data_IF_272036160771
#
_entry.id   IF_272036160771
#
_cell.length_a   1.000
_cell.length_b   1.000
_cell.length_c   1.000
_cell.angle_alpha   90.00
_cell.angle_beta   90.00
_cell.angle_gamma   90.00
#
_symmetry.space_group_name_H-M   'P 1'
#
loop_
_entity.id
_entity.type
_entity.pdbx_description
1 polymer ?
#
# COMPACT_ATOMS: atom_id res chain seq x y z
N UNK A 1 1.78 -66.89 -32.86
CA UNK A 1 2.14 -65.14 -33.45
C UNK A 1 1.26 -64.22 -32.63
N UNK A 2 1.50 -63.32 -32.13
CA UNK A 2 2.76 -62.91 -31.62
C UNK A 2 1.86 -61.40 -30.91
N UNK A 3 2.42 -61.12 -29.50
CA UNK A 3 2.34 -59.85 -28.64
C UNK A 3 2.87 -58.82 -29.25
N UNK A 4 2.35 -57.44 -29.36
CA UNK A 4 3.07 -56.53 -28.90
C UNK A 4 2.31 -55.07 -28.10
N UNK A 5 2.14 -54.78 -27.32
CA UNK A 5 1.97 -53.46 -26.60
C UNK A 5 2.76 -52.78 -26.99
N UNK A 6 2.63 -51.80 -27.60
CA UNK A 6 3.14 -50.26 -26.94
C UNK A 6 2.86 -49.35 -26.29
N UNK A 7 4.13 -49.13 -25.34
CA UNK A 7 4.03 -48.55 -24.20
C UNK A 7 4.46 -46.99 -24.86
N UNK A 8 3.24 -46.11 -24.45
CA UNK A 8 3.68 -44.49 -24.84
C UNK A 8 4.51 -43.88 -23.47
N UNK A 9 5.72 -43.99 -23.67
CA UNK A 9 6.39 -43.36 -22.80
C UNK A 9 6.22 -41.91 -22.61
N UNK A 10 5.70 -41.69 -20.74
CA UNK A 10 5.23 -39.84 -20.30
C UNK A 10 6.85 -39.77 -20.18
N UNK A 11 7.08 -39.39 -21.34
CA UNK A 11 8.35 -38.08 -20.79
C UNK A 11 8.21 -37.23 -20.15
N UNK A 12 8.72 -37.21 -18.23
CA UNK A 12 8.80 -36.73 -17.65
C UNK A 12 9.10 -34.66 -17.89
N UNK A 13 8.89 -33.91 -17.48
CA UNK A 13 9.28 -32.59 -17.97
C UNK A 13 10.34 -32.58 -17.14
N UNK A 14 11.60 -31.79 -17.35
CA UNK A 14 12.73 -31.65 -17.30
C UNK A 14 11.84 -30.58 -15.61
N UNK A 15 12.93 -31.36 -14.58
CA UNK A 15 12.97 -30.27 -13.50
C UNK A 15 14.09 -29.13 -13.46
N UNK A 16 13.08 -28.24 -13.79
CA UNK A 16 14.00 -26.62 -13.65
C UNK A 16 12.51 -25.92 -13.22
N UNK A 17 11.55 -26.34 -12.71
CA UNK A 17 10.66 -25.20 -12.27
C UNK A 17 11.89 -25.02 -10.83
N UNK A 18 12.26 -24.02 -10.39
CA UNK A 18 12.68 -23.53 -9.04
C UNK A 18 12.34 -22.71 -8.19
N UNK A 19 11.11 -23.34 -7.57
CA UNK A 19 10.63 -22.61 -6.87
C UNK A 19 11.40 -21.84 -5.96
N UNK A 20 11.50 -20.88 -5.47
CA UNK A 20 12.14 -20.03 -4.51
C UNK A 20 11.40 -20.64 -3.25
N UNK A 21 11.99 -21.15 -1.82
CA UNK A 21 11.27 -20.84 -0.81
C UNK A 21 12.17 -19.65 -0.28
N UNK A 22 11.62 -18.38 0.31
CA UNK A 22 11.91 -17.66 1.41
C UNK A 22 12.05 -18.21 2.55
N UNK A 23 13.03 -18.26 3.41
CA UNK A 23 13.05 -18.50 4.23
C UNK A 23 12.52 -17.98 5.98
N UNK A 24 11.89 -18.62 6.45
CA UNK A 24 11.02 -18.13 7.45
C UNK A 24 11.88 -17.14 8.31
N UNK A 25 12.10 -15.48 8.31
CA UNK A 25 12.07 -15.19 9.78
C UNK A 25 10.78 -13.84 9.29
N UNK A 26 10.55 -13.44 10.88
CA UNK A 26 9.17 -12.69 10.98
C UNK A 26 9.33 -11.13 10.29
N UNK A 27 8.72 -11.05 8.77
CA UNK A 27 9.06 -10.66 7.37
C UNK A 27 8.63 -8.55 7.72
N UNK A 28 7.97 -8.65 8.62
CA UNK A 28 7.06 -7.35 9.56
C UNK A 28 6.88 -7.69 11.16
N UNK A 29 7.75 -6.58 11.90
CA UNK A 29 7.31 -6.42 13.00
C UNK A 29 5.57 -6.17 13.66
N UNK A 30 5.11 -6.85 13.68
CA UNK A 30 3.84 -7.11 14.74
C UNK A 30 3.85 -8.00 15.67
N UNK A 31 3.57 -7.76 17.20
CA UNK A 31 3.44 -8.91 17.65
C UNK A 31 1.68 -8.60 18.04
N UNK A 32 1.41 -9.87 18.13
CA UNK A 32 0.08 -9.81 18.54
C UNK A 32 -0.63 -9.05 19.56
N UNK A 33 -1.88 -8.50 19.21
CA UNK A 33 -2.73 -7.73 20.37
C UNK A 33 -3.52 -9.39 21.16
N UNK A 34 -2.76 -9.11 22.44
CA UNK A 34 -3.58 -10.29 23.69
C UNK A 34 -5.26 -10.09 23.26
N UNK A 35 -5.93 -11.07 22.93
CA UNK A 35 -7.50 -11.62 23.03
C UNK A 35 -8.32 -10.86 23.71
N UNK A 36 -8.97 -9.24 22.94
CA UNK A 36 -9.81 -8.53 23.66
C UNK A 36 -11.45 -9.57 23.50
N UNK A 37 -11.29 -10.51 23.59
CA UNK A 37 -12.41 -11.72 24.18
C UNK A 37 -12.90 -11.90 25.20
N UNK A 38 -12.77 -11.78 26.40
CA UNK A 38 -13.00 -11.85 27.89
C UNK A 38 -13.26 -11.07 28.73
N UNK A 39 -14.21 -9.54 28.07
CA UNK A 39 -14.25 -8.24 29.12
C UNK A 39 -15.70 -8.31 29.17
N UNK A 40 -16.59 -9.35 28.86
CA UNK A 40 -18.16 -9.11 28.46
C UNK A 40 -18.38 -10.10 30.11
N UNK A 41 -18.20 -11.22 30.37
CA UNK A 41 -18.52 -12.13 31.67
C UNK A 41 -18.11 -12.40 32.80
N UNK A 42 -17.76 -11.45 33.60
CA UNK A 42 -18.12 -11.08 34.72
C UNK A 42 -18.29 -9.94 36.51
N UNK A 43 -19.35 -9.22 35.67
CA UNK A 43 -19.56 -8.09 36.63
C UNK A 43 -21.06 -8.74 37.50
N UNK A 44 -20.96 -9.66 38.50
CA UNK A 44 -21.88 -9.67 39.84
C UNK A 44 -20.80 -10.26 40.55
N UNK A 45 -21.48 -9.67 41.73
CA UNK A 45 -20.48 -9.68 43.10
C UNK A 45 -19.15 -8.48 43.08
N UNK A 46 -19.83 -7.86 43.96
CA UNK A 46 -19.05 -6.88 45.43
C UNK A 46 -18.16 -7.36 46.05
N UNK A 47 -17.19 -6.98 45.82
CA UNK A 47 -16.80 -6.99 47.51
C UNK A 47 -15.48 -5.44 47.50
N UNK A 48 -15.78 -4.64 48.27
CA UNK A 48 -14.32 -4.03 48.83
C UNK A 48 -13.05 -4.77 49.41
N UNK A 49 -12.07 -4.52 48.62
CA UNK A 49 -10.70 -4.00 49.46
C UNK A 49 -9.61 -3.25 48.77
N UNK A 50 -8.92 -1.92 49.54
CA UNK A 50 -8.22 -0.94 49.69
C UNK A 50 -7.15 -1.62 48.73
N UNK A 51 -6.50 -0.56 48.05
CA UNK A 51 -5.34 -0.46 47.35
C UNK A 51 -3.90 -1.26 47.86
N UNK A 52 -3.00 -1.19 47.17
CA UNK A 52 -1.83 -0.17 47.29
C UNK A 52 -1.23 0.03 46.04
N UNK A 53 -0.53 1.55 46.54
CA UNK A 53 -0.17 1.95 45.56
C UNK A 53 1.11 1.23 44.81
N UNK A 54 1.78 1.24 43.24
CA UNK A 54 2.55 1.29 43.20
C UNK A 54 2.83 2.05 41.40
N UNK A 55 3.67 2.99 41.26
CA UNK A 55 3.94 3.68 40.24
C UNK A 55 3.29 3.51 38.92
N UNK A 56 2.48 4.61 38.22
CA UNK A 56 2.58 5.34 37.08
C UNK A 56 4.03 5.88 36.63
N UNK A 57 4.61 4.85 36.15
CA UNK A 57 6.16 5.12 35.67
C UNK A 57 5.04 6.08 34.10
N UNK A 58 4.99 7.60 34.32
CA UNK A 58 5.63 8.99 33.20
C UNK A 58 5.94 8.15 32.58
N UNK A 59 5.86 7.57 31.51
CA UNK A 59 6.80 7.40 29.84
C UNK A 59 5.96 8.52 29.41
N UNK A 60 6.55 9.72 30.10
CA UNK A 60 7.02 11.19 29.00
C UNK A 60 7.76 10.55 27.98
N UNK A 61 7.62 9.99 26.96
CA UNK A 61 8.26 9.83 25.65
C UNK A 61 9.05 11.30 25.08
N UNK A 62 10.41 11.36 25.41
CA UNK A 62 10.76 12.13 24.44
C UNK A 62 10.09 12.92 23.18
N UNK A 63 9.60 13.34 23.11
CA UNK A 63 8.97 14.18 21.84
C UNK A 63 9.80 15.15 21.54
N UNK A 64 10.71 14.08 20.19
CA UNK A 64 11.48 15.18 19.44
C UNK A 64 10.69 16.16 18.34
N UNK A 65 10.52 17.27 18.46
CA UNK A 65 9.95 18.00 17.64
C UNK A 65 10.27 17.21 16.16
N UNK A 66 9.22 17.20 15.25
CA UNK A 66 9.57 16.92 13.63
C UNK A 66 11.03 17.71 13.11
N UNK A 67 11.43 17.60 12.38
CA UNK A 67 12.51 18.52 11.93
C UNK A 67 12.28 19.05 10.89
N UNK A 68 11.08 18.54 10.34
CA UNK A 68 10.00 19.18 8.80
C UNK A 68 9.58 20.25 9.48
N UNK A 69 9.13 21.33 8.42
CA UNK A 69 8.34 22.78 8.93
C UNK A 69 7.52 23.21 8.01
N UNK A 70 5.84 23.46 8.23
CA UNK A 70 5.48 24.35 7.45
C UNK A 70 6.05 25.74 6.93
N UNK A 71 6.64 25.77 5.68
CA UNK A 71 7.17 27.28 5.27
C UNK A 71 5.95 28.05 5.12
N UNK A 72 4.92 27.76 4.51
CA UNK A 72 3.70 28.78 4.69
C UNK A 72 2.49 27.85 3.46
N UNK A 73 1.40 28.71 2.92
CA UNK A 73 0.20 27.61 2.40
C UNK A 73 -0.71 28.77 1.07
N UNK A 74 -0.60 28.60 -0.18
CA UNK A 74 -1.39 29.05 -0.82
C UNK A 74 -3.24 28.42 -1.04
N UNK A 75 -3.62 29.22 -2.08
CA UNK A 75 -5.12 29.57 -1.75
C UNK A 75 -5.69 28.19 -2.80
N UNK A 76 -7.18 27.98 -2.22
CA UNK A 76 -8.07 27.34 -2.44
C UNK A 76 -8.52 26.20 -3.63
N UNK A 77 -8.17 24.92 -3.14
CA UNK A 77 -8.23 23.92 -1.88
C UNK A 77 -6.60 24.79 -1.17
N UNK A 78 -6.64 25.09 -0.09
CA UNK A 78 -5.25 25.13 0.50
C UNK A 78 -4.28 24.33 0.59
N UNK A 79 -3.27 24.45 -0.08
CA UNK A 79 -2.34 23.75 -0.45
C UNK A 79 -0.79 24.24 0.50
N UNK A 80 -0.47 23.83 1.75
CA UNK A 80 0.63 23.72 2.21
C UNK A 80 2.02 23.10 1.81
N UNK A 81 2.87 23.93 1.82
CA UNK A 81 4.60 24.15 1.35
C UNK A 81 4.59 23.78 2.47
N UNK A 82 5.67 22.31 2.63
CA UNK A 82 6.01 21.47 4.01
C UNK A 82 7.76 21.24 3.47
N UNK A 83 8.59 21.83 4.18
CA UNK A 83 10.25 21.24 3.81
C UNK A 83 10.38 20.08 5.05
N UNK A 84 10.32 19.15 4.23
CA UNK A 84 10.74 17.88 4.42
C UNK A 84 12.16 17.36 4.46
N UNK A 85 12.50 16.90 5.98
CA UNK A 85 13.75 16.89 6.57
C UNK A 85 13.99 15.72 7.04
N UNK A 86 12.53 14.76 8.04
CA UNK A 86 12.46 13.86 8.03
C UNK A 86 13.15 12.78 7.80
N UNK A 87 13.41 11.65 8.01
CA UNK A 87 13.97 10.41 7.78
C UNK A 87 12.10 9.70 7.17
N UNK A 88 11.60 9.85 8.16
CA UNK A 88 10.09 9.23 8.10
C UNK A 88 9.11 10.07 8.75
N UNK A 89 8.12 9.94 8.25
CA UNK A 89 6.68 10.89 8.75
C UNK A 89 5.72 9.77 8.54
N UNK A 90 4.95 9.87 9.71
CA UNK A 90 3.72 9.02 9.11
C UNK A 90 2.59 10.05 9.77
N UNK A 91 1.32 9.53 8.93
CA UNK A 91 0.30 10.26 9.48
C UNK A 91 -1.25 9.23 9.39
N UNK A 92 -2.37 9.85 10.06
CA UNK A 92 -3.07 9.45 9.83
C UNK A 92 -4.33 9.84 8.73
N UNK A 93 -5.57 9.27 8.45
CA UNK A 93 -6.36 9.98 7.67
C UNK A 93 -5.81 10.36 6.11
N UNK A 94 -6.40 11.04 5.30
CA UNK A 94 -6.09 11.14 3.87
C UNK A 94 -6.05 12.32 3.22
N UNK A 95 -5.14 12.56 2.52
CA UNK A 95 -4.37 13.60 2.03
C UNK A 95 -3.63 13.87 0.62
N UNK A 96 -3.86 14.65 -0.51
CA UNK A 96 -3.02 14.52 -1.74
C UNK A 96 -1.42 14.99 -1.46
N UNK A 97 -0.42 14.49 -1.84
CA UNK A 97 0.62 15.04 -1.62
C UNK A 97 1.16 14.75 -2.73
N UNK A 98 2.07 15.93 -3.37
CA UNK A 98 3.27 16.22 -4.31
C UNK A 98 4.66 16.35 -3.66
N UNK A 99 5.80 15.89 -4.20
CA UNK A 99 6.89 16.18 -4.02
C UNK A 99 7.61 16.75 -5.08
N UNK A 100 8.28 18.30 -4.85
CA UNK A 100 8.69 18.92 -5.76
C UNK A 100 10.13 18.20 -6.41
N UNK A 101 10.58 17.94 -5.29
CA UNK A 101 12.38 17.62 -5.76
C UNK A 101 11.94 16.00 -6.41
N UNK A 102 11.12 14.86 -6.08
CA UNK A 102 10.96 13.46 -5.96
C UNK A 102 12.17 12.87 -5.15
N UNK A 103 12.50 13.26 -3.96
CA UNK A 103 13.11 12.69 -3.05
C UNK A 103 12.27 12.23 -2.05
N UNK A 104 11.00 11.62 -2.29
CA UNK A 104 10.15 10.92 -1.00
C UNK A 104 9.44 9.91 -1.93
N UNK A 105 9.28 8.77 -0.44
CA UNK A 105 8.65 7.41 -1.35
C UNK A 105 7.91 6.96 -0.63
N UNK A 106 6.73 6.52 -0.71
CA UNK A 106 5.14 6.19 0.29
C UNK A 106 5.40 4.29 -0.55
N UNK A 107 5.44 3.55 0.52
CA UNK A 107 5.03 2.19 0.15
C UNK A 107 5.81 1.73 -0.73
N UNK A 108 6.92 1.69 -1.48
CA UNK A 108 7.57 1.58 -2.27
C UNK A 108 7.26 2.97 -3.82
N UNK A 109 6.23 3.38 -3.24
CA UNK A 109 5.83 4.14 -4.97
C UNK A 109 6.93 5.69 -4.65
N UNK A 110 8.07 6.05 -5.65
CA UNK A 110 8.22 7.52 -5.86
C UNK A 110 7.37 8.13 -6.19
N UNK A 111 7.02 9.08 -5.23
CA UNK A 111 6.27 10.88 -5.44
C UNK A 111 6.81 11.35 -6.21
N UNK A 112 6.62 11.00 -7.60
CA UNK A 112 7.34 12.65 -8.61
C UNK A 112 6.95 13.83 -8.92
N UNK A 113 7.54 14.52 -8.97
CA UNK A 113 7.50 16.19 -9.41
C UNK A 113 6.30 16.51 -9.92
N UNK A 114 5.88 17.40 -9.28
CA UNK A 114 4.55 17.84 -10.09
C UNK A 114 3.35 16.95 -10.70
N UNK A 115 3.20 16.02 -9.43
CA UNK A 115 2.15 15.18 -10.03
C UNK A 115 1.66 14.88 -8.32
N UNK A 116 0.09 15.11 -7.87
CA UNK A 116 -0.30 14.62 -6.54
C UNK A 116 -0.64 13.46 -6.38
N UNK A 117 -0.31 12.74 -5.43
CA UNK A 117 -0.80 11.41 -5.60
C UNK A 117 -1.66 11.36 -3.91
N UNK A 118 -3.25 11.12 -4.13
CA UNK A 118 -3.88 10.45 -2.82
C UNK A 118 -3.40 9.43 -2.05
N UNK A 119 -3.02 9.33 -0.62
CA UNK A 119 -2.31 8.52 0.11
C UNK A 119 -3.25 8.64 1.35
N UNK A 120 -3.79 7.03 2.02
CA UNK A 120 -4.64 6.91 3.15
C UNK A 120 -3.98 6.45 3.66
N UNK A 121 -4.41 6.49 5.26
CA UNK A 121 -4.07 5.76 6.41
C UNK A 121 -5.25 6.33 7.08
N UNK A 122 -6.08 5.24 6.99
CA UNK A 122 -6.97 5.15 8.05
C UNK A 122 -6.76 4.11 9.05
N UNK A 123 -7.51 3.85 10.44
CA UNK A 123 -6.89 3.44 11.48
C UNK A 123 -7.24 1.67 11.22
N UNK A 124 -7.43 1.16 10.27
CA UNK A 124 -8.03 -0.08 9.78
C UNK A 124 -6.81 -0.95 9.30
N UNK A 125 -5.58 -0.38 9.18
CA UNK A 125 -4.48 -0.77 8.69
C UNK A 125 -3.22 -0.14 9.31
N UNK A 126 -1.78 -0.98 9.09
CA UNK A 126 -0.80 -0.39 9.30
C UNK A 126 -0.31 0.79 8.40
N UNK A 127 0.00 2.06 9.68
CA UNK A 127 0.07 2.99 8.66
C UNK A 127 1.14 3.58 7.77
N UNK A 128 1.15 4.06 6.54
CA UNK A 128 2.12 4.11 5.35
C UNK A 128 3.12 5.30 5.95
N UNK A 129 4.18 5.51 5.77
CA UNK A 129 5.27 6.07 6.06
C UNK A 129 5.36 6.43 4.61
N UNK A 130 6.00 8.25 4.96
CA UNK A 130 6.77 8.74 4.01
C UNK A 130 8.29 9.16 4.00
N UNK A 131 8.78 8.01 3.75
CA UNK A 131 10.31 8.19 3.78
C UNK A 131 11.03 8.95 2.46
N UNK A 132 12.09 9.83 3.13
CA UNK A 132 13.32 10.70 2.47
C UNK A 132 13.88 9.69 1.91
N UNK A 133 14.49 9.82 0.40
CA UNK A 133 15.40 9.10 -0.06
C UNK A 133 16.14 10.07 -1.01
N UNK A 134 17.22 9.57 -1.23
CA UNK A 134 18.49 10.15 -2.05
C UNK A 134 17.83 10.35 -3.57
N UNK A 135 18.00 11.34 -4.01
CA UNK A 135 17.87 11.85 -5.53
C UNK A 135 18.14 12.58 -5.92
N UNK A 136 18.94 12.70 -7.33
CA UNK A 136 19.75 14.13 -7.89
C UNK A 136 19.46 14.87 -8.52
N UNK A 137 17.93 14.73 -8.42
CA UNK A 137 16.96 15.92 -9.38
C UNK A 137 17.35 17.27 -9.10
N UNK A 138 18.07 18.25 -9.88
CA UNK A 138 18.38 19.55 -10.13
C UNK A 138 16.98 20.18 -10.46
N UNK A 139 16.43 21.33 -9.66
CA UNK A 139 15.06 22.35 -10.11
C UNK A 139 15.91 23.43 -9.58
N UNK A 140 15.33 24.41 -10.93
CA UNK A 140 15.60 25.39 -10.90
C UNK A 140 13.99 26.11 -9.84
N UNK A 141 14.28 27.85 -10.04
CA UNK A 141 13.14 28.80 -9.19
C UNK A 141 12.73 28.53 -9.76
N UNK A 142 12.19 28.83 -11.46
CA UNK A 142 11.30 29.16 -12.72
C UNK A 142 10.50 27.57 -12.54
N UNK A 143 11.34 26.48 -12.29
CA UNK A 143 10.32 25.03 -11.79
C UNK A 143 9.31 25.24 -10.58
N UNK A 144 9.64 26.11 -9.69
CA UNK A 144 9.51 25.75 -8.07
C UNK A 144 8.37 26.73 -8.25
N UNK A 145 8.27 28.39 -8.80
CA UNK A 145 7.21 29.45 -8.80
C UNK A 145 6.07 28.69 -10.26
N UNK A 146 6.41 27.92 -10.86
CA UNK A 146 5.27 27.16 -11.52
C UNK A 146 4.33 26.22 -10.50
N UNK A 147 4.79 25.73 -9.76
CA UNK A 147 3.97 25.05 -8.44
C UNK A 147 3.55 25.55 -7.00
N UNK A 148 4.41 26.67 -6.81
CA UNK A 148 4.25 27.34 -5.71
C UNK A 148 3.72 28.80 -5.87
N UNK A 149 2.34 29.08 -6.17
CA UNK A 149 2.64 30.88 -7.11
C UNK A 149 2.54 31.86 -6.33
N UNK A 150 3.29 31.52 -4.85
CA UNK A 150 3.88 32.56 -4.07
C UNK A 150 5.19 32.96 -4.19
N UNK A 151 5.74 33.96 -4.64
CA UNK A 151 7.00 33.88 -5.20
C UNK A 151 8.22 34.14 -3.90
N UNK A 152 7.48 34.91 -2.58
CA UNK A 152 8.17 34.38 -1.67
C UNK A 152 8.27 33.50 -1.58
N UNK A 153 7.17 32.52 -0.80
CA UNK A 153 6.96 31.21 -0.40
C UNK A 153 7.97 30.14 -1.10
N UNK A 154 7.98 30.54 -2.28
CA UNK A 154 9.05 29.50 -3.53
C UNK A 154 10.35 30.06 -3.75
N UNK A 155 10.73 30.89 -3.06
CA UNK A 155 12.08 31.91 -3.04
C UNK A 155 12.83 31.40 -1.39
N UNK A 156 11.90 30.93 -0.43
CA UNK A 156 12.25 30.77 0.39
C UNK A 156 12.25 29.11 0.51
N UNK A 157 11.36 28.22 0.36
CA UNK A 157 11.26 26.53 -0.03
C UNK A 157 12.70 26.43 -1.27
N UNK A 158 13.05 26.99 -1.89
CA UNK A 158 14.68 27.20 -2.48
C UNK A 158 15.55 27.24 -1.78
N UNK A 159 15.57 28.20 -0.84
CA UNK A 159 16.94 28.65 -0.30
C UNK A 159 17.08 27.65 0.67
N UNK A 160 15.78 26.70 1.63
CA UNK A 160 15.66 25.71 2.78
C UNK A 160 16.27 24.27 1.90
N UNK A 161 15.60 24.15 0.37
CA UNK A 161 16.37 22.90 0.74
C UNK A 161 17.90 22.99 -0.19
N UNK A 162 18.41 24.14 0.01
CA UNK A 162 19.68 24.13 -0.82
C UNK A 162 20.16 24.20 0.53
N UNK A 163 20.22 24.84 1.45
CA UNK A 163 20.78 24.84 2.75
C UNK A 163 21.20 23.78 3.32
N UNK A 164 19.87 23.40 3.52
CA UNK A 164 19.33 22.04 4.33
C UNK A 164 19.22 20.72 4.35
N UNK A 165 19.11 20.54 2.50
CA UNK A 165 19.09 19.40 2.17
C UNK A 165 17.10 19.14 1.95
N UNK A 166 16.94 17.62 1.74
CA UNK A 166 15.55 17.53 2.07
C UNK A 166 14.95 17.51 0.61
N UNK A 167 13.57 17.39 0.73
CA UNK A 167 12.43 17.47 -0.36
C UNK A 167 11.27 18.99 0.16
N UNK A 168 10.55 19.64 -0.53
CA UNK A 168 9.58 20.19 -0.92
C UNK A 168 8.10 19.31 -0.98
N UNK A 169 7.31 19.02 0.26
CA UNK A 169 6.21 18.66 -0.16
C UNK A 169 5.03 19.50 -0.42
N UNK A 170 4.58 19.51 -1.34
CA UNK A 170 2.80 20.10 -1.10
C UNK A 170 1.87 19.05 -0.75
N UNK A 171 0.76 19.53 0.31
CA UNK A 171 0.10 19.20 0.78
C UNK A 171 -1.04 19.62 0.43
N UNK A 172 -2.53 18.52 0.15
CA UNK A 172 -3.87 19.26 0.06
C UNK A 172 -4.44 18.26 0.41
N UNK A 173 -5.79 18.59 0.76
CA UNK A 173 -7.26 17.88 1.24
C UNK A 173 -6.98 16.86 -0.12
N UNK A 174 -7.42 15.77 0.27
CA UNK A 174 -7.90 14.59 -0.15
C UNK A 174 -9.15 15.03 -1.20
N UNK A 175 -9.58 15.09 -2.01
CA UNK A 175 -10.97 15.96 -2.80
C UNK A 175 -11.96 14.25 -2.60
N UNK A 176 -11.25 13.00 -2.95
CA UNK A 176 -12.08 11.71 -2.85
C UNK A 176 -11.69 11.33 -1.72
N UNK A 177 -11.93 11.48 -0.46
CA UNK A 177 -12.23 11.11 0.69
C UNK A 177 -13.19 9.80 0.75
N UNK A 178 -14.30 9.69 -0.52
CA UNK A 178 -15.19 9.31 -0.39
C UNK A 178 -15.86 8.45 -1.61
N UNK A 179 -15.47 7.52 -1.55
CA UNK A 179 -15.36 6.25 -2.72
C UNK A 179 -17.19 5.94 -1.95
N UNK A 180 -18.31 5.89 -2.80
CA UNK A 180 -19.86 5.64 -2.44
C UNK A 180 -19.49 4.19 -0.70
N UNK A 181 -18.69 3.17 -1.22
CA UNK A 181 -18.14 2.20 -0.30
C UNK A 181 -17.67 2.78 0.82
N UNK A 182 -16.64 3.86 0.95
CA UNK A 182 -15.90 4.64 2.31
C UNK A 182 -17.41 5.07 2.73
N UNK A 183 -17.80 6.21 2.32
CA UNK A 183 -19.11 7.14 2.58
C UNK A 183 -20.01 5.75 3.77
N UNK A 184 -20.48 5.06 2.78
CA UNK A 184 -21.29 4.03 3.27
C UNK A 184 -20.90 3.19 4.94
N UNK A 185 -19.85 3.07 4.60
CA UNK A 185 -18.99 2.54 6.32
C UNK A 185 -19.01 3.74 6.88
N UNK A 186 -18.84 4.57 6.64
CA UNK A 186 -18.74 6.00 7.65
C UNK A 186 -19.73 6.29 8.29
N UNK A 187 -20.86 6.28 7.55
CA UNK A 187 -21.95 6.56 8.18
C UNK A 187 -22.68 5.73 8.68
N UNK A 188 -21.88 4.26 8.86
CA UNK A 188 -22.22 2.99 9.28
C UNK A 188 -22.46 2.98 11.10
N UNK A 189 -23.22 2.88 11.82
CA UNK A 189 -22.92 2.90 13.23
C UNK A 189 -21.63 1.88 13.57
N UNK A 190 -21.58 1.45 13.47
CA UNK A 190 -20.35 0.20 14.21
C UNK A 190 -18.88 0.25 13.14
N UNK A 191 -18.64 1.23 12.01
CA UNK A 191 -17.81 1.37 11.69
C UNK A 191 -17.28 2.74 11.66
N UNK A 192 -18.09 3.92 11.69
CA UNK A 192 -18.13 5.37 12.07
C UNK A 192 -16.53 5.19 12.65
N UNK A 193 -16.45 4.83 13.81
CA UNK A 193 -14.90 4.89 15.04
C UNK A 193 -13.68 4.65 14.04
N UNK A 194 -13.77 4.01 13.25
CA UNK A 194 -12.75 3.80 12.35
C UNK A 194 -12.33 4.62 11.40
N UNK A 195 -12.79 5.49 10.92
CA UNK A 195 -13.23 7.15 10.46
C UNK A 195 -13.10 8.65 10.87
N UNK A 196 -13.76 8.41 12.27
CA UNK A 196 -14.27 9.07 13.01
C UNK A 196 -13.30 9.67 14.02
N UNK A 197 -13.07 11.46 14.47
CA UNK A 197 -12.28 12.18 13.70
C UNK A 197 -11.94 12.96 15.32
N UNK A 198 -12.21 12.14 16.20
CA UNK A 198 -12.41 12.65 17.75
C UNK A 198 -10.83 12.71 17.96
N UNK A 199 -9.84 13.33 17.19
CA UNK A 199 -8.61 13.55 17.78
C UNK A 199 -8.59 15.22 18.64
N UNK A 200 -8.41 14.50 19.74
CA UNK A 200 -8.08 16.29 20.64
C UNK A 200 -6.58 16.60 20.26
N UNK A 201 -6.83 17.50 19.68
CA UNK A 201 -6.04 19.07 19.35
C UNK A 201 -4.92 19.30 20.62
N UNK A 202 -3.98 18.31 20.95
CA UNK A 202 -2.81 18.67 21.97
C UNK A 202 -2.17 19.43 21.51
N UNK A 203 -1.76 21.26 21.34
CA UNK A 203 -0.50 22.11 21.67
C UNK A 203 -0.44 22.54 20.64
N UNK A 204 0.19 23.67 20.65
CA UNK A 204 0.55 24.95 20.37
C UNK A 204 1.78 24.43 19.32
N UNK A 205 1.30 23.43 18.06
CA UNK A 205 2.16 23.30 17.20
C UNK A 205 2.11 23.94 15.67
N UNK A 206 3.77 24.12 15.57
CA UNK A 206 3.53 24.44 14.16
C UNK A 206 2.93 23.94 13.10
N UNK A 207 2.34 22.83 12.76
CA UNK A 207 1.43 21.78 12.26
C UNK A 207 -0.20 21.92 12.31
N UNK A 208 -0.09 22.88 13.78
CA UNK A 208 -1.68 22.51 13.77
C UNK A 208 -2.54 23.16 12.67
N UNK A 209 -2.86 24.21 12.31
CA UNK A 209 -3.31 24.87 11.37
C UNK A 209 -3.55 23.71 9.83
N UNK A 210 -2.24 22.56 9.48
CA UNK A 210 -2.49 22.22 8.58
C UNK A 210 -3.51 20.95 8.70
N UNK A 211 -2.95 20.68 10.19
CA UNK A 211 -3.77 19.13 10.25
C UNK A 211 -5.29 19.92 10.27
N UNK A 212 -5.67 20.85 10.92
CA UNK A 212 -7.09 21.36 10.84
C UNK A 212 -7.49 21.46 9.29
N UNK A 213 -6.87 22.75 8.55
CA UNK A 213 -7.39 22.78 7.14
C UNK A 213 -7.42 21.31 6.55
N UNK A 214 -6.51 20.43 6.72
CA UNK A 214 -6.06 19.30 5.55
C UNK A 214 -7.10 17.93 6.13
N UNK A 215 -7.20 18.42 7.74
CA UNK A 215 -8.11 17.30 8.13
C UNK A 215 -7.60 15.64 8.51
N UNK A 216 -5.98 15.68 8.96
CA UNK A 216 -5.12 15.23 8.79
C UNK A 216 -4.35 14.64 10.35
N UNK A 217 -4.13 13.74 10.94
CA UNK A 217 -3.25 13.75 11.77
C UNK A 217 -1.81 13.60 11.78
N UNK A 218 -0.63 14.16 12.27
CA UNK A 218 0.88 13.56 12.26
C UNK A 218 0.96 13.06 13.08
N UNK A 219 1.80 11.80 13.06
CA UNK A 219 1.93 11.20 14.01
C UNK A 219 4.30 10.98 14.13
N UNK A 220 4.47 10.82 15.45
CA UNK A 220 5.97 10.65 14.99
C UNK A 220 6.05 9.36 14.97
N UNK A 221 6.75 9.37 13.55
CA UNK A 221 6.99 7.79 13.53
C UNK A 221 8.26 7.05 14.51
N UNK A 222 7.25 5.85 14.67
CA UNK A 222 8.71 4.97 14.93
C UNK A 222 8.38 3.52 14.88
N UNK A 223 9.83 3.32 14.16
CA UNK A 223 10.08 1.64 13.52
C UNK A 223 8.50 0.88 14.00
N UNK A 224 7.89 0.87 15.22
CA UNK A 224 6.66 -0.11 15.33
C UNK A 224 5.65 0.50 14.95
N UNK A 225 5.67 1.47 14.67
CA UNK A 225 4.03 2.23 14.43
C UNK A 225 3.62 1.87 12.35
N UNK A 226 4.58 2.51 12.26
CA UNK A 226 4.37 2.48 10.30
C UNK A 226 4.81 1.16 9.08
N UNK A 227 4.46 0.86 8.72
CA UNK A 227 4.75 -0.14 7.30
C UNK A 227 6.38 0.49 6.96
N UNK A 228 7.12 0.17 7.42
CA UNK A 228 8.91 0.42 6.83
C UNK A 228 9.70 -0.80 6.16
N UNK A 229 10.05 -0.90 5.15
CA UNK A 229 10.38 -2.56 4.65
C UNK A 229 11.43 -2.49 4.90
N UNK A 230 12.18 -3.77 5.40
CA UNK A 230 13.27 -4.12 5.63
C UNK A 230 14.18 -3.76 4.23
N UNK A 231 15.42 -3.96 4.57
CA UNK A 231 16.69 -4.09 3.37
C UNK A 231 16.45 -5.42 2.54
N UNK A 232 16.07 -6.72 3.27
CA UNK A 232 16.32 -7.77 2.57
C UNK A 232 14.67 -7.67 1.19
N UNK A 233 13.76 -7.33 1.93
CA UNK A 233 12.10 -7.16 1.51
C UNK A 233 12.73 -6.22 0.34
N UNK A 234 13.34 -4.58 0.49
CA UNK A 234 13.72 -4.11 -0.64
C UNK A 234 14.58 -4.56 -1.74
N UNK A 235 15.73 -5.31 -1.20
CA UNK A 235 16.58 -6.31 -2.06
C UNK A 235 15.79 -6.98 -3.08
N UNK A 236 15.05 -7.72 -2.65
CA UNK A 236 14.16 -9.22 -2.98
C UNK A 236 13.18 -8.21 -4.06
N UNK A 237 12.52 -7.27 -3.89
CA UNK A 237 11.67 -6.45 -4.66
C UNK A 237 12.33 -6.07 -5.84
N UNK A 238 13.88 -5.39 -5.43
CA UNK A 238 14.70 -5.12 -6.94
C UNK A 238 15.29 -6.34 -7.77
N UNK A 239 15.50 -7.19 -6.90
CA UNK A 239 16.08 -8.96 -8.19
C UNK A 239 14.61 -9.52 -8.90
N UNK A 240 13.35 -9.15 -8.43
CA UNK A 240 12.28 -9.53 -8.88
C UNK A 240 12.24 -8.32 -10.14
N UNK A 241 11.61 -7.34 -10.03
CA UNK A 241 12.11 -6.28 -10.86
C UNK A 241 13.61 -6.34 -11.87
N UNK A 242 14.44 -6.42 -11.80
CA UNK A 242 15.59 -6.60 -12.67
C UNK A 242 15.36 -7.97 -13.32
N UNK A 243 14.57 -8.83 -13.23
CA UNK A 243 14.47 -10.22 -13.71
C UNK A 243 13.29 -9.76 -14.57
N UNK A 244 12.55 -9.32 -14.23
CA UNK A 244 11.18 -8.96 -15.08
C UNK A 244 11.70 -7.85 -16.00
N UNK A 245 12.28 -7.32 -16.28
CA UNK A 245 12.96 -6.09 -17.26
C UNK A 245 13.81 -7.29 -18.51
N UNK A 246 14.29 -7.60 -17.87
CA UNK A 246 15.36 -8.64 -18.33
C UNK A 246 14.70 -9.99 -19.20
N UNK A 247 13.84 -10.68 -18.64
CA UNK A 247 13.67 -11.98 -18.74
C UNK A 247 11.99 -11.91 -20.00
N UNK A 248 11.16 -10.78 -19.14
CA UNK A 248 10.14 -10.46 -19.82
C UNK A 248 10.12 -10.35 -21.68
N UNK A 249 8.83 -11.27 -21.68
CA UNK A 249 8.70 -11.53 -23.53
C UNK A 249 7.18 -10.88 -23.58
N UNK A 250 7.18 -10.28 -24.59
CA UNK A 250 5.86 -9.96 -25.22
C UNK A 250 4.66 -11.49 -25.73
N UNK A 251 4.94 -12.83 -25.67
CA UNK A 251 4.61 -13.71 -25.76
C UNK A 251 4.03 -14.63 -24.68
N UNK A 252 5.74 -14.52 -24.15
CA UNK A 252 5.40 -14.88 -22.74
C UNK A 252 5.16 -14.45 -21.34
N UNK A 253 4.26 -13.88 -20.53
CA UNK A 253 4.89 -13.41 -19.34
C UNK A 253 5.52 -13.50 -18.08
N UNK A 254 6.10 -12.58 -17.43
CA UNK A 254 6.43 -12.98 -16.43
C UNK A 254 5.74 -12.75 -15.14
N UNK A 255 5.71 -14.51 -14.52
CA UNK A 255 4.64 -14.91 -13.28
C UNK A 255 5.07 -14.83 -12.16
N UNK A 256 4.87 -14.27 -11.79
CA UNK A 256 5.22 -14.06 -9.85
C UNK A 256 4.06 -14.01 -9.47
N UNK A 257 3.88 -15.49 -8.57
CA UNK A 257 3.12 -16.02 -7.32
C UNK A 257 3.51 -16.25 -5.70
N UNK A 258 2.85 -15.18 -5.64
CA UNK A 258 2.94 -14.62 -4.15
C UNK A 258 2.18 -15.51 -3.36
N UNK A 259 2.69 -16.61 -2.42
CA UNK A 259 1.76 -17.73 -1.67
C UNK A 259 2.52 -17.67 -0.46
N UNK A 260 1.62 -18.20 0.71
CA UNK A 260 2.29 -18.13 2.28
C UNK A 260 1.23 -18.08 2.91
N UNK A 261 1.16 -18.43 4.26
CA UNK A 261 -0.21 -18.88 5.68
C UNK A 261 -0.55 -17.12 5.50
N UNK A 262 -1.66 -17.58 6.47
CA UNK A 262 -2.76 -16.33 6.74
C UNK A 262 -1.36 -15.23 8.19
N UNK A 263 -1.72 -14.19 7.71
CA UNK A 263 -0.92 -12.75 8.16
C UNK A 263 0.46 -12.57 8.27
N UNK A 264 1.63 -13.30 6.88
CA UNK A 264 2.74 -13.77 6.50
C UNK A 264 3.19 -12.20 6.00
N UNK A 265 2.26 -11.38 6.00
CA UNK A 265 2.64 -10.00 5.28
C UNK A 265 2.28 -9.89 3.72
N UNK A 266 1.80 -10.70 2.96
CA UNK A 266 2.08 -11.03 1.57
C UNK A 266 1.37 -10.12 0.74
N UNK A 267 -0.04 -9.32 1.14
CA UNK A 267 -0.48 -8.16 0.74
C UNK A 267 0.50 -6.70 1.03
N UNK A 268 1.26 -6.50 2.13
CA UNK A 268 2.21 -5.95 2.17
C UNK A 268 3.42 -5.80 1.12
N UNK A 269 3.77 -7.21 0.94
CA UNK A 269 4.66 -7.17 0.07
C UNK A 269 4.47 -7.40 -1.59
N UNK A 270 3.22 -7.75 -2.29
CA UNK A 270 2.41 -7.51 -3.02
C UNK A 270 2.18 -5.79 -3.59
N UNK A 271 1.71 -5.10 -2.04
CA UNK A 271 1.33 -3.75 -2.62
C UNK A 271 3.17 -2.59 -3.41
N UNK A 272 4.12 -3.46 -2.08
CA UNK A 272 5.27 -2.39 -2.53
C UNK A 272 5.80 -3.04 -3.20
N UNK A 273 5.57 -3.74 -3.91
CA UNK A 273 6.36 -4.61 -5.22
C UNK A 273 5.92 -3.83 -6.38
N UNK A 274 4.06 -3.85 -5.98
CA UNK A 274 3.68 -3.27 -7.31
C UNK A 274 3.89 -2.00 -7.49
N UNK A 275 3.41 -1.09 -6.45
CA UNK A 275 4.36 0.49 -6.14
C UNK A 275 5.53 0.59 -7.03
N UNK A 276 6.86 -0.23 -6.70
CA UNK A 276 7.78 -0.35 -6.98
C UNK A 276 7.82 -0.43 -8.87
N UNK A 277 7.25 -1.27 -9.29
CA UNK A 277 7.31 -1.85 -10.52
C UNK A 277 6.60 -0.96 -11.67
N UNK A 278 5.41 -0.04 -10.88
CA UNK A 278 4.98 0.78 -11.65
C UNK A 278 5.90 1.73 -12.07
N UNK A 279 6.87 2.31 -11.53
CA UNK A 279 8.29 3.14 -12.35
C UNK A 279 8.44 2.59 -13.90
N UNK A 280 8.28 1.01 -13.82
CA UNK A 280 9.12 0.80 -14.93
C UNK A 280 7.66 0.52 -16.12
N UNK A 281 6.32 1.13 -16.03
CA UNK A 281 5.53 0.57 -16.92
C UNK A 281 5.28 1.67 -18.14
N UNK A 282 5.30 1.44 -19.15
CA UNK A 282 5.16 2.10 -20.42
C UNK A 282 4.52 1.27 -21.77
N UNK A 283 4.63 1.98 -22.64
CA UNK A 283 4.31 1.50 -23.84
C UNK A 283 4.73 -0.32 -24.23
N UNK A 284 5.86 -0.47 -23.62
CA UNK A 284 6.58 -1.74 -23.71
C UNK A 284 6.47 -2.52 -22.54
N UNK A 285 6.18 -1.96 -21.94
CA UNK A 285 6.28 -2.83 -20.48
C UNK A 285 4.39 -3.31 -19.54
N UNK A 286 4.40 -3.86 -19.21
CA UNK A 286 3.03 -4.30 -18.16
C UNK A 286 2.57 -4.30 -16.98
N UNK A 287 1.86 -4.45 -16.06
CA UNK A 287 1.72 -5.49 -14.66
C UNK A 287 -0.17 -5.53 -14.73
N UNK A 288 -0.10 -6.93 -15.02
CA UNK A 288 -1.62 -7.45 -14.10
C UNK A 288 -1.14 -7.78 -12.80
N UNK A 289 -2.37 -7.34 -12.28
CA UNK A 289 -2.70 -7.96 -11.01
C UNK A 289 -3.72 -9.01 -11.05
N UNK A 290 -3.98 -10.40 -10.79
CA UNK A 290 -4.47 -11.54 -10.26
C UNK A 290 -4.74 -11.69 -8.98
N UNK A 291 -6.15 -11.44 -9.09
CA UNK A 291 -6.36 -11.84 -7.11
C UNK A 291 -6.98 -12.90 -7.30
N UNK A 292 -7.07 -13.89 -6.62
CA UNK A 292 -7.14 -15.23 -6.17
C UNK A 292 -7.48 -15.39 -4.88
N UNK A 293 -7.56 -14.06 -3.98
CA UNK A 293 -7.56 -14.26 -2.80
C UNK A 293 -9.15 -13.86 -2.42
N UNK A 294 -9.94 -14.77 -2.48
CA UNK A 294 -11.64 -14.39 -2.02
C UNK A 294 -11.81 -13.99 -0.81
N UNK A 295 -11.09 -14.05 0.06
CA UNK A 295 -11.67 -13.78 1.40
C UNK A 295 -10.51 -12.67 1.95
N UNK A 296 -9.93 -12.09 1.17
CA UNK A 296 -9.20 -10.78 1.14
C UNK A 296 -8.88 -10.02 0.00
N UNK A 297 -10.08 -9.80 -0.46
CA UNK A 297 -9.74 -9.04 -1.95
C UNK A 297 -8.74 -7.98 -1.91
N UNK A 298 -8.35 -7.75 -2.83
CA UNK A 298 -7.65 -5.87 -3.45
C UNK A 298 -8.32 -5.59 -4.72
N UNK A 299 -8.66 -4.32 -4.84
CA UNK A 299 -9.68 -3.70 -6.08
C UNK A 299 -11.08 -3.92 -5.85
N UNK A 300 -11.31 -5.22 -5.26
CA UNK A 300 -12.43 -5.84 -4.99
C UNK A 300 -13.33 -5.99 -4.30
N UNK A 301 -14.82 -6.53 -3.67
CA UNK A 301 -15.58 -6.48 -2.84
C UNK A 301 -14.92 -7.61 -2.66
N UNK A 302 -15.16 -8.52 -1.13
CA UNK A 302 -15.28 -10.34 -0.87
C UNK A 302 -15.56 -11.09 -1.48
N UNK A 303 -14.95 -11.99 -1.86
CA UNK A 303 -15.70 -13.22 -2.39
C UNK A 303 -15.80 -13.08 -4.36
N UNK A 304 -14.64 -12.52 -4.62
CA UNK A 304 -14.50 -12.18 -6.20
C UNK A 304 -12.77 -12.42 -6.27
N UNK A 305 -12.78 -13.64 -7.76
CA UNK A 305 -11.93 -13.49 -8.48
C UNK A 305 -11.63 -12.40 -9.72
N UNK A 306 -10.58 -11.97 -9.33
CA UNK A 306 -9.77 -11.08 -10.62
C UNK A 306 -9.06 -10.60 -11.24
N UNK A 307 -8.71 -10.30 -12.56
CA UNK A 307 -7.65 -9.38 -13.11
C UNK A 307 -7.57 -8.33 -13.25
N UNK A 308 -6.42 -7.22 -13.24
CA UNK A 308 -6.69 -5.97 -12.90
C UNK A 308 -5.49 -5.20 -13.73
N UNK A 309 -5.32 -4.69 -14.79
CA UNK A 309 -4.16 -4.37 -14.91
C UNK A 309 -3.68 -2.90 -14.44
N UNK A 310 -2.70 -2.89 -13.97
CA UNK A 310 -2.01 -1.68 -12.60
C UNK A 310 -1.45 -0.41 -13.52
N UNK A 311 -2.25 0.90 -13.03
CA UNK A 311 -1.56 2.17 -13.52
C UNK A 311 -1.23 3.12 -12.59
N UNK A 312 -2.18 2.54 -11.18
CA UNK A 312 -2.10 3.85 -10.24
C UNK A 312 -1.63 3.07 -9.02
N UNK A 313 -0.41 3.66 -8.17
CA UNK A 313 0.06 3.17 -6.99
C UNK A 313 -1.49 2.99 -6.11
N UNK A 314 -0.70 1.58 -5.01
CA UNK A 314 -1.33 1.44 -4.07
C UNK A 314 -0.51 2.34 -2.64
N UNK A 315 -1.59 3.80 -2.36
CA UNK A 315 -0.95 4.26 -1.70
C UNK A 315 -2.27 3.89 -0.27
N UNK A 316 -3.03 3.05 0.20
CA UNK A 316 -3.78 3.06 1.28
C UNK A 316 -4.00 1.69 1.64
N UNK A 317 -5.65 1.07 2.35
CA UNK A 317 -6.17 -0.10 2.09
C UNK A 317 -6.95 -0.52 1.19
N UNK A 318 -7.45 -1.92 1.38
CA UNK A 318 -7.94 -2.26 -0.17
C UNK A 318 -9.48 -1.35 -0.51
N UNK A 319 -10.22 -1.15 0.46
CA UNK A 319 -10.74 -0.03 0.29
C UNK A 319 -10.56 1.22 -0.06
N UNK A 320 -9.55 1.77 -0.20
CA UNK A 320 -9.91 2.46 -1.13
C UNK A 320 -9.58 2.86 -2.42
N UNK A 321 -9.33 1.71 -3.20
CA UNK A 321 -8.73 1.74 -4.47
C UNK A 321 -9.58 0.46 -5.25
N UNK A 322 -10.89 0.62 -4.12
CA UNK A 322 -11.67 -0.44 -4.87
C UNK A 322 -12.10 -0.05 -6.81
N UNK A 323 -12.05 -0.74 -7.53
CA UNK A 323 -12.59 -0.38 -8.59
C UNK A 323 -13.79 -0.59 -9.57
N UNK A 324 -14.75 0.38 -9.38
CA UNK A 324 -16.00 0.42 -9.39
C UNK A 324 -16.21 -0.07 -11.36
N UNK A 325 -15.06 0.41 -11.77
CA UNK A 325 -15.30 0.15 -13.72
C UNK A 325 -13.97 -1.23 -14.29
N UNK A 326 -13.88 -2.07 -13.07
CA UNK A 326 -13.34 -3.42 -13.68
C UNK A 326 -14.29 -3.98 -15.10
N UNK A 327 -14.29 -4.37 -16.17
CA UNK A 327 -14.95 -5.12 -17.14
C UNK A 327 -15.32 -5.97 -16.69
N UNK A 328 -16.82 -6.45 -16.63
CA UNK A 328 -17.70 -7.51 -15.87
C UNK A 328 -16.97 -9.13 -16.48
N UNK A 329 -16.18 -9.00 -17.29
CA UNK A 329 -15.86 -10.25 -17.58
C UNK A 329 -14.30 -10.53 -16.93
N UNK A 330 -13.84 -9.82 -16.57
CA UNK A 330 -12.43 -9.63 -15.59
C UNK A 330 -12.69 -10.00 -14.09
N UNK A 331 -13.88 -10.00 -13.47
CA UNK A 331 -14.37 -9.92 -12.56
C UNK A 331 -15.42 -11.62 -12.18
N UNK A 332 -15.10 -12.20 -11.61
CA UNK A 332 -15.96 -13.29 -11.25
C UNK A 332 -16.43 -13.57 -9.63
N UNK A 333 -17.89 -13.35 -9.91
CA UNK A 333 -18.37 -13.11 -8.08
C UNK A 333 -17.98 -14.82 -7.80
N UNK A 334 -17.65 -15.47 -6.72
CA UNK A 334 -17.16 -16.63 -6.44
C UNK A 334 -18.78 -16.97 -5.24
N UNK A 335 -19.37 -16.01 -4.38
CA UNK A 335 -20.10 -15.98 -3.47
C UNK A 335 -19.84 -16.39 -2.60
N UNK A 336 -18.64 -17.04 -1.66
CA UNK A 336 -18.51 -17.58 -0.82
C UNK A 336 -16.42 -16.75 -0.54
N UNK A 337 -16.44 -16.76 0.63
CA UNK A 337 -15.38 -16.32 1.39
C UNK A 337 -14.30 -17.25 1.76
N UNK A 338 -14.24 -18.07 1.48
CA UNK A 338 -13.40 -19.61 1.25
C UNK A 338 -13.51 -20.67 -0.21
N UNK A 339 -12.43 -21.20 -0.89
CA UNK A 339 -13.16 -22.31 -1.55
C UNK A 339 -12.71 -23.52 -1.25
N UNK A 340 -12.88 -23.63 0.16
CA UNK A 340 -13.12 -25.02 0.83
C UNK A 340 -14.43 -25.69 0.51
N UNK A 341 -15.38 -25.04 -0.02
CA UNK A 341 -16.73 -25.44 0.32
C UNK A 341 -16.84 -26.36 -1.14
N UNK A 342 -16.31 -25.29 -1.83
CA UNK A 342 -16.07 -25.71 -3.38
C UNK A 342 -14.79 -25.60 -4.35
N UNK A 343 -13.74 -26.24 -3.98
CA UNK A 343 -12.66 -26.60 -4.77
C UNK A 343 -12.27 -26.28 -6.12
N UNK A 344 -13.39 -27.45 -6.55
CA UNK A 344 -13.04 -27.62 -8.47
C UNK A 344 -13.92 -26.17 -8.65
N UNK A 345 -14.83 -25.92 -8.57
CA UNK A 345 -15.44 -24.55 -8.96
C UNK A 345 -14.37 -23.15 -8.81
N UNK A 346 -13.55 -23.36 -7.67
CA UNK A 346 -12.69 -22.47 -7.74
C UNK A 346 -11.13 -21.83 -8.51
N UNK A 347 -11.09 -23.40 -8.99
CA UNK A 347 -10.14 -23.53 -9.94
C UNK A 347 -11.17 -23.59 -11.32
N UNK A 348 -11.63 -23.51 -11.32
CA UNK A 348 -12.69 -23.30 -13.16
C UNK A 348 -12.28 -21.62 -13.35
N UNK A 349 -12.75 -20.95 -11.91
CA UNK A 349 -12.99 -19.27 -11.95
C UNK A 349 -11.30 -18.68 -12.64
N UNK A 350 -10.55 -19.28 -11.36
CA UNK A 350 -9.11 -19.38 -11.89
C UNK A 350 -8.52 -19.21 -13.45
N UNK A 351 -8.99 -20.69 -14.17
CA UNK A 351 -8.64 -20.92 -15.35
C UNK A 351 -9.37 -20.26 -16.52
N UNK A 352 -10.61 -19.71 -15.75
CA UNK A 352 -11.23 -18.79 -17.17
C UNK A 352 -10.73 -17.55 -17.05
N UNK A 353 -10.25 -16.84 -16.00
CA UNK A 353 -9.55 -15.58 -15.65
C UNK A 353 -8.62 -15.77 -16.44
N UNK A 354 -7.30 -17.11 -16.24
CA UNK A 354 -6.19 -17.14 -16.96
C UNK A 354 -6.22 -16.66 -18.73
N UNK A 355 -7.71 -18.03 -19.32
CA UNK A 355 -8.02 -17.56 -20.57
C UNK A 355 -8.28 -16.07 -21.12
N UNK A 356 -8.86 -15.65 -20.18
CA UNK A 356 -9.35 -14.32 -20.65
C UNK A 356 -8.25 -13.28 -20.58
N UNK A 357 -7.77 -13.25 -19.74
CA UNK A 357 -6.48 -12.54 -19.74
C UNK A 357 -5.49 -12.41 -20.83
N UNK A 358 -4.91 -13.69 -21.44
CA UNK A 358 -4.21 -14.63 -22.60
C UNK A 358 -5.45 -13.79 -24.08
N UNK A 359 -6.50 -13.88 -24.20
CA UNK A 359 -7.35 -13.05 -24.87
C UNK A 359 -7.06 -11.77 -25.06
N UNK A 360 -7.05 -11.01 -23.81
CA UNK A 360 -7.03 -9.64 -23.62
C UNK A 360 -5.31 -9.00 -24.29
N UNK A 361 -4.27 -9.63 -23.62
CA UNK A 361 -2.95 -9.68 -24.16
C UNK A 361 -2.75 -10.10 -25.47
N UNK A 362 -3.04 -10.94 -25.93
CA UNK A 362 -2.88 -11.32 -28.06
C UNK A 362 -3.64 -9.87 -28.39
N UNK A 363 -4.62 -9.46 -27.83
CA UNK A 363 -5.41 -7.89 -28.34
C UNK A 363 -4.71 -6.84 -28.24
N UNK A 364 -4.15 -6.40 -27.08
CA UNK A 364 -3.74 -5.22 -26.94
C UNK A 364 -2.36 -5.20 -26.85
N UNK A 365 -2.01 -5.26 -27.67
CA UNK A 365 0.00 -4.75 -28.30
C UNK A 365 0.76 -5.80 -27.65
N UNK A 366 0.80 -6.88 -27.08
CA UNK A 366 1.42 -7.54 -26.51
C UNK A 366 2.92 -6.69 -25.68
N UNK A 367 2.35 -6.09 -24.32
CA UNK A 367 3.62 -6.18 -23.50
C UNK A 367 4.22 -7.04 -23.00
N UNK A 368 5.39 -6.51 -22.53
CA UNK A 368 6.39 -7.48 -21.41
C UNK A 368 5.80 -7.09 -20.66
N UNK A 369 4.57 -8.02 -19.95
CA UNK A 369 3.96 -8.02 -18.95
C UNK A 369 4.49 -8.51 -17.58
N UNK A 370 4.62 -8.41 -16.66
CA UNK A 370 4.34 -9.17 -15.24
C UNK A 370 2.73 -9.31 -14.73
N UNK A 371 2.71 -10.86 -14.16
CA UNK A 371 1.38 -11.03 -13.62
C UNK A 371 2.21 -11.21 -12.58
N UNK A 372 1.19 -10.44 -11.73
CA UNK A 372 1.79 -10.80 -9.85
C UNK A 372 0.10 -11.58 -9.78
N UNK A 373 0.62 -12.68 -9.20
CA UNK A 373 -0.46 -13.61 -8.53
C UNK A 373 -0.52 -13.32 -7.19
N UNK A 374 -1.81 -13.07 -6.76
CA UNK A 374 -1.45 -13.15 -4.93
C UNK A 374 -3.40 -14.50 -4.62
N UNK A 375 -2.62 -15.53 -3.74
CA UNK A 375 -3.26 -16.61 -3.39
C UNK A 375 -3.88 -16.35 -1.86
N UNK A 376 -4.55 -17.33 -1.52
CA UNK A 376 -5.19 -17.63 -0.22
C UNK A 376 -4.15 -18.24 0.72
N UNK A 377 -4.11 -17.79 1.59
CA UNK A 377 -3.52 -18.49 2.88
C UNK A 377 -3.99 -19.63 3.02
N UNK A 378 -2.95 -20.20 2.35
CA UNK A 378 -3.16 -22.00 2.83
C UNK A 378 -2.37 -22.13 4.07
N UNK A 379 -3.09 -22.14 4.98
CA UNK A 379 -2.56 -23.26 6.41
C UNK A 379 -3.33 -24.21 6.34
N UNK A 380 -2.16 -25.00 7.19
CA UNK A 380 -2.87 -26.38 7.68
C UNK A 380 -4.06 -26.82 9.06
#
# INVERSE_FOLDING_TARGET
>A
MKHSSSDIHLQSPNNDDRLYQASNSKMVRRLSPQSERDYEEKNNYSKQTTAPNSCVEDHTSYYSPPKSSVLGSFSEPPTYVVHFLDSHLTFQQSFQICSLFGRVRIHGCHIRPATFYSVYNYRTNSPLAIELITSTTVISLSDIKSFISDAQLAENALINIQQNGGDILLLRKEPNNDSLFIQTIREHQSYRKFFSEEYKLFGINKWMQLEQDLYIRLIETTDQTAVIPREEFISTTDKIIKRWLNEANEDIPFVLLICGEKDMGKSTFTRYLINRALDHINSTFGLTYFDCDIGQCEFTIGGCLSYTDIKTPLLGPPCSHIKSNVKSDRLLYYGLVSPQPAPVRYLQYVNRLRQLWNIDHKNANKKRSMIVINTMGWGT
#
